data_IF_216870419666
#
_entry.id   IF_216870419666
#
_cell.length_a   1.000
_cell.length_b   1.000
_cell.length_c   1.000
_cell.angle_alpha   90.00
_cell.angle_beta   90.00
_cell.angle_gamma   90.00
#
_symmetry.space_group_name_H-M   'P 1'
#
loop_
_entity.id
_entity.type
_entity.pdbx_description
1 polymer ?
#
# COMPACT_ATOMS: atom_id res chain seq x y z
N UNK A 1 -49.88 -10.87 -52.37
CA UNK A 1 -48.93 -11.76 -51.88
C UNK A 1 -47.65 -11.01 -52.21
N UNK A 2 -47.06 -10.05 -53.43
CA UNK A 2 -45.43 -9.73 -53.24
C UNK A 2 -45.20 -8.58 -51.79
N UNK A 3 -46.32 -7.62 -51.89
CA UNK A 3 -46.36 -6.79 -51.05
C UNK A 3 -46.01 -6.26 -49.45
N UNK A 4 -47.04 -8.11 -49.24
CA UNK A 4 -47.29 -8.90 -48.11
C UNK A 4 -45.59 -9.37 -47.93
N UNK A 5 -45.34 -9.49 -48.20
CA UNK A 5 -43.70 -10.48 -48.45
C UNK A 5 -42.63 -9.33 -48.23
N UNK A 6 -42.61 -8.29 -48.75
CA UNK A 6 -41.57 -7.28 -48.93
C UNK A 6 -42.04 -6.68 -47.82
N UNK A 7 -42.81 -6.37 -47.17
CA UNK A 7 -43.32 -5.75 -45.83
C UNK A 7 -42.66 -6.55 -44.39
N UNK A 8 -42.71 -7.92 -44.29
CA UNK A 8 -42.68 -9.14 -43.90
C UNK A 8 -40.79 -9.11 -43.78
N UNK A 9 -40.30 -9.09 -45.07
CA UNK A 9 -39.00 -8.52 -44.76
C UNK A 9 -38.02 -7.63 -44.58
N UNK A 10 -38.96 -6.45 -44.64
CA UNK A 10 -38.46 -4.97 -44.53
C UNK A 10 -38.58 -5.28 -42.70
N UNK A 11 -39.81 -5.43 -42.03
CA UNK A 11 -39.64 -5.51 -40.65
C UNK A 11 -38.55 -6.59 -40.20
N UNK A 12 -38.43 -7.50 -40.73
CA UNK A 12 -37.63 -9.07 -40.19
C UNK A 12 -36.28 -7.80 -40.52
N UNK A 13 -35.60 -6.85 -41.37
CA UNK A 13 -34.67 -6.92 -41.32
C UNK A 13 -34.07 -5.68 -40.02
N UNK A 14 -34.86 -4.77 -39.75
CA UNK A 14 -35.29 -4.06 -38.46
C UNK A 14 -35.04 -4.58 -37.63
N UNK A 15 -35.50 -5.38 -37.20
CA UNK A 15 -35.79 -5.95 -35.82
C UNK A 15 -34.55 -7.00 -35.40
N UNK A 16 -33.65 -6.85 -36.62
CA UNK A 16 -31.98 -7.89 -36.16
C UNK A 16 -31.19 -7.05 -36.33
N UNK A 17 -31.48 -5.56 -36.81
CA UNK A 17 -30.36 -3.94 -36.41
C UNK A 17 -30.73 -3.74 -34.89
N UNK A 18 -31.60 -3.81 -34.74
CA UNK A 18 -32.12 -2.76 -32.99
C UNK A 18 -30.88 -3.93 -31.63
N UNK A 19 -31.24 -6.05 -32.05
CA UNK A 19 -30.09 -6.27 -31.03
C UNK A 19 -28.55 -6.36 -31.01
N UNK A 20 -28.16 -5.36 -31.87
CA UNK A 20 -26.79 -5.06 -32.11
C UNK A 20 -25.80 -4.39 -31.15
N UNK A 21 -26.66 -3.76 -30.25
CA UNK A 21 -26.35 -2.71 -29.04
C UNK A 21 -26.00 -3.33 -28.09
N UNK A 22 -25.22 -4.39 -27.40
CA UNK A 22 -24.50 -5.16 -26.27
C UNK A 22 -23.75 -3.60 -25.21
N UNK A 23 -23.89 -3.93 -24.03
CA UNK A 23 -23.13 -3.25 -23.33
C UNK A 23 -21.74 -2.90 -23.75
N UNK A 24 -21.42 -1.56 -23.90
CA UNK A 24 -20.08 -0.92 -24.69
C UNK A 24 -18.98 -1.41 -23.72
N UNK A 25 -17.72 -2.39 -24.23
CA UNK A 25 -17.24 -2.54 -23.66
C UNK A 25 -15.97 -1.42 -22.83
N UNK A 26 -16.54 -0.93 -21.86
CA UNK A 26 -16.34 0.20 -21.06
C UNK A 26 -14.14 0.32 -21.18
N UNK A 27 -14.00 1.21 -21.42
CA UNK A 27 -12.42 1.79 -21.77
C UNK A 27 -12.34 1.86 -20.37
N UNK A 28 -12.60 1.27 -18.94
CA UNK A 28 -12.32 1.52 -17.75
C UNK A 28 -10.34 0.72 -17.68
N UNK A 29 -9.64 1.50 -18.28
CA UNK A 29 -8.15 1.23 -17.90
C UNK A 29 -8.29 0.77 -16.33
N UNK A 30 -8.56 -0.20 -15.84
CA UNK A 30 -8.02 -0.12 -14.03
C UNK A 30 -6.64 0.02 -14.02
N UNK A 31 -6.09 1.31 -12.98
CA UNK A 31 -5.29 1.66 -12.51
C UNK A 31 -4.47 0.25 -12.22
N UNK A 32 -3.50 -0.15 -12.41
CA UNK A 32 -2.52 -0.91 -12.53
C UNK A 32 -2.26 -0.49 -10.67
N UNK A 33 -1.48 -1.87 -10.15
CA UNK A 33 -1.08 -1.97 -8.90
C UNK A 33 0.10 -1.16 -9.03
N UNK A 34 0.42 0.01 -7.75
CA UNK A 34 1.78 0.66 -7.95
C UNK A 34 2.84 -0.07 -7.95
N UNK A 35 3.83 0.49 -8.76
CA UNK A 35 4.70 -0.46 -9.01
C UNK A 35 6.09 0.49 -7.83
N UNK A 36 6.75 -0.62 -6.91
CA UNK A 36 7.24 -0.89 -6.13
C UNK A 36 8.36 -0.90 -6.29
N UNK A 37 9.66 -0.39 -6.39
CA UNK A 37 10.94 0.17 -7.19
C UNK A 37 11.82 -0.48 -5.69
N UNK A 38 12.80 -1.80 -6.03
CA UNK A 38 13.61 -1.62 -4.86
C UNK A 38 14.62 -0.92 -4.58
N UNK A 39 14.82 -0.76 -3.14
CA UNK A 39 15.89 0.23 -2.76
C UNK A 39 17.47 -0.49 -3.40
N UNK A 40 18.78 0.53 -3.93
CA UNK A 40 19.70 0.43 -4.25
C UNK A 40 20.72 0.19 -2.80
N UNK A 41 21.40 -0.19 -2.92
CA UNK A 41 22.94 -0.53 -2.05
C UNK A 41 23.21 0.99 -1.47
N UNK A 42 22.56 1.51 0.08
CA UNK A 42 23.09 3.00 0.25
C UNK A 42 22.28 3.88 0.05
N UNK A 43 21.00 3.56 -0.55
CA UNK A 43 20.15 3.93 -1.16
C UNK A 43 19.07 4.56 0.38
N UNK A 44 18.55 5.88 0.78
CA UNK A 44 17.91 6.04 1.62
C UNK A 44 16.62 7.07 0.64
N UNK A 45 15.39 6.79 1.31
CA UNK A 45 14.03 7.86 1.14
C UNK A 45 13.39 8.30 2.10
N UNK A 46 13.08 9.34 2.11
CA UNK A 46 13.91 10.51 1.49
C UNK A 46 15.39 10.96 1.48
N UNK A 47 15.88 11.32 0.25
CA UNK A 47 16.86 11.46 0.29
C UNK A 47 17.97 12.39 0.39
N UNK A 48 17.69 12.45 1.96
CA UNK A 48 17.74 13.62 2.65
C UNK A 48 18.60 13.24 4.10
N UNK A 49 19.42 13.72 4.41
CA UNK A 49 20.02 12.87 6.28
C UNK A 49 18.47 12.60 7.38
N UNK A 50 18.62 11.72 7.51
CA UNK A 50 17.80 10.79 8.99
C UNK A 50 17.57 11.94 9.76
N UNK A 51 18.47 12.84 10.19
CA UNK A 51 17.80 13.58 11.59
C UNK A 51 17.58 15.09 10.79
N UNK A 52 16.71 15.13 9.31
CA UNK A 52 16.00 16.48 9.00
C UNK A 52 14.67 16.40 9.58
N UNK A 53 13.93 17.58 9.40
CA UNK A 53 12.72 17.77 9.65
C UNK A 53 11.68 17.33 8.95
N UNK A 54 12.30 16.82 7.87
CA UNK A 54 11.68 16.40 6.68
C UNK A 54 11.65 14.77 6.16
N UNK A 55 12.35 13.86 7.66
CA UNK A 55 12.52 12.50 7.37
C UNK A 55 12.26 12.33 9.55
N UNK A 56 13.44 11.63 9.51
CA UNK A 56 12.93 11.22 11.27
C UNK A 56 13.08 12.38 12.16
N UNK A 57 13.19 13.35 12.13
CA UNK A 57 13.75 14.71 12.85
C UNK A 57 14.84 14.73 13.72
N UNK A 58 14.59 15.57 14.48
CA UNK A 58 16.14 15.58 15.52
C UNK A 58 15.88 14.59 16.79
N UNK A 59 16.98 14.16 17.29
CA UNK A 59 17.17 13.40 18.15
C UNK A 59 16.66 13.80 19.46
N UNK A 60 16.41 13.37 20.06
CA UNK A 60 15.81 13.46 21.67
C UNK A 60 16.67 12.89 22.35
N UNK A 61 17.85 12.02 22.28
CA UNK A 61 19.10 11.69 23.22
C UNK A 61 18.71 10.17 23.45
N UNK A 62 19.78 9.80 24.01
CA UNK A 62 19.85 8.36 24.41
C UNK A 62 18.44 7.60 24.99
N UNK A 63 17.58 7.02 24.94
CA UNK A 63 16.87 6.40 26.38
C UNK A 63 17.44 5.08 27.37
N UNK A 64 17.92 4.93 27.96
CA UNK A 64 18.43 4.06 28.82
C UNK A 64 17.05 3.60 30.41
N UNK A 65 17.39 2.06 30.64
CA UNK A 65 16.37 1.78 31.18
C UNK A 65 15.49 2.24 32.61
N UNK A 66 16.51 3.28 33.29
CA UNK A 66 16.35 3.96 34.04
C UNK A 66 15.86 5.23 33.82
N UNK A 67 15.50 5.91 32.79
CA UNK A 67 14.94 7.17 32.09
C UNK A 67 13.68 7.27 32.29
N UNK A 68 12.56 7.57 33.07
CA UNK A 68 11.84 8.30 33.04
C UNK A 68 11.10 7.67 31.24
N UNK A 69 11.15 8.27 30.25
CA UNK A 69 10.81 7.90 28.63
C UNK A 69 10.80 6.47 28.62
N UNK A 70 11.45 5.70 29.05
CA UNK A 70 11.62 4.09 29.23
C UNK A 70 10.06 3.77 29.23
N UNK A 71 9.16 4.56 29.90
CA UNK A 71 8.43 3.81 30.28
C UNK A 71 6.87 3.85 29.09
N UNK A 72 7.84 5.37 27.95
CA UNK A 72 6.92 5.34 26.99
C UNK A 72 7.42 5.01 26.07
N UNK A 73 7.71 3.51 25.74
CA UNK A 73 8.61 2.52 25.07
C UNK A 73 7.32 1.30 25.25
N UNK A 74 6.64 0.58 24.10
CA UNK A 74 6.01 0.07 24.59
C UNK A 74 6.37 -1.74 23.45
N UNK A 75 6.31 -2.74 24.49
CA UNK A 75 7.15 -4.25 23.40
C UNK A 75 6.04 -4.56 22.65
N UNK A 76 6.94 -4.87 21.28
CA UNK A 76 5.96 -5.52 20.41
C UNK A 76 6.35 -6.99 20.56
N UNK A 77 4.95 -7.94 20.29
CA UNK A 77 4.49 -9.06 20.29
C UNK A 77 4.28 -9.35 19.32
N UNK A 78 4.41 -8.62 17.95
CA UNK A 78 3.40 -9.51 16.79
C UNK A 78 4.55 -10.96 16.42
N UNK A 79 3.17 -12.18 15.88
CA UNK A 79 3.85 -12.98 15.74
C UNK A 79 4.49 -13.29 14.29
N UNK A 80 3.94 -12.17 13.57
CA UNK A 80 4.94 -12.38 12.32
C UNK A 80 6.09 -11.50 11.93
N UNK A 81 6.84 -11.28 12.91
CA UNK A 81 8.03 -10.83 13.29
C UNK A 81 8.77 -11.72 13.75
N UNK A 82 10.09 -12.28 13.60
CA UNK A 82 10.88 -12.45 13.81
C UNK A 82 12.34 -11.55 14.37
N UNK A 83 12.47 -11.62 15.59
CA UNK A 83 12.91 -10.52 16.80
C UNK A 83 14.85 -11.19 16.67
N UNK A 84 15.52 -11.22 16.88
CA UNK A 84 16.83 -11.47 16.56
C UNK A 84 17.60 -11.56 18.51
N UNK A 85 17.21 -10.91 18.88
CA UNK A 85 17.38 -10.85 20.09
C UNK A 85 18.53 -11.44 20.87
N UNK A 86 20.08 -11.58 20.10
CA UNK A 86 21.38 -12.13 20.44
C UNK A 86 21.26 -12.14 22.02
N UNK A 87 20.99 -11.01 22.45
CA UNK A 87 21.28 -10.40 24.35
C UNK A 87 20.13 -11.04 25.06
N UNK A 88 19.31 -12.15 24.53
CA UNK A 88 18.40 -12.44 25.60
C UNK A 88 18.14 -11.60 26.52
N UNK A 89 17.55 -10.15 25.88
CA UNK A 89 16.86 -9.42 26.80
C UNK A 89 15.67 -8.79 26.52
N UNK A 90 15.22 -9.12 25.63
CA UNK A 90 13.94 -8.54 25.00
C UNK A 90 14.11 -7.29 24.43
N UNK A 91 15.16 -6.46 24.27
CA UNK A 91 15.63 -5.31 24.12
C UNK A 91 15.10 -4.63 22.59
N UNK A 92 15.29 -5.70 21.57
CA UNK A 92 14.57 -5.38 20.07
C UNK A 92 13.00 -5.01 20.24
N UNK A 93 12.30 -5.98 21.42
CA UNK A 93 11.07 -5.46 21.38
C UNK A 93 10.41 -4.01 21.36
N UNK A 94 10.71 -3.68 22.36
CA UNK A 94 10.63 -2.11 23.02
C UNK A 94 10.88 -1.00 22.22
N UNK A 95 9.62 -0.70 21.64
CA UNK A 95 9.48 0.72 20.57
C UNK A 95 8.93 1.47 20.94
N UNK A 96 8.92 2.59 20.29
CA UNK A 96 7.37 3.71 20.41
C UNK A 96 6.43 3.25 19.82
N UNK A 97 5.08 3.67 20.17
CA UNK A 97 3.98 3.43 20.06
C UNK A 97 3.69 4.84 19.10
N UNK A 98 3.91 4.19 17.31
CA UNK A 98 3.76 5.65 16.76
C UNK A 98 1.99 5.20 16.25
N UNK A 99 1.01 5.73 16.68
CA UNK A 99 -0.56 6.28 16.33
C UNK A 99 -1.04 5.87 15.44
N UNK A 100 0.15 5.84 13.92
CA UNK A 100 -0.47 5.50 13.16
C UNK A 100 0.98 4.60 12.33
N UNK A 101 0.73 3.22 12.22
CA UNK A 101 1.06 2.11 12.04
C UNK A 101 0.66 2.54 10.08
N UNK A 102 1.74 3.07 9.85
CA UNK A 102 1.67 3.02 8.31
C UNK A 102 3.21 2.00 8.34
N UNK A 103 2.41 0.68 8.18
CA UNK A 103 3.70 -0.99 7.57
C UNK A 103 4.25 -0.56 6.33
N UNK A 104 4.58 0.85 5.66
CA UNK A 104 5.33 1.18 4.51
C UNK A 104 6.16 2.24 5.15
N UNK A 105 7.12 2.10 5.69
CA UNK A 105 8.18 3.41 5.32
C UNK A 105 9.89 2.98 6.70
N UNK A 106 10.36 2.24 6.76
CA UNK A 106 11.14 2.64 7.33
C UNK A 106 11.12 2.06 8.85
N UNK A 107 10.80 0.56 8.95
CA UNK A 107 11.32 0.21 10.63
C UNK A 107 12.76 -0.13 10.67
N UNK A 108 13.76 0.98 11.03
CA UNK A 108 14.99 1.20 10.70
C UNK A 108 15.41 0.38 12.38
N UNK A 109 15.27 -1.26 11.61
CA UNK A 109 16.50 -1.79 12.87
C UNK A 109 17.94 -1.81 12.08
N UNK A 110 18.41 -0.63 12.93
CA UNK A 110 20.02 -1.07 12.53
C UNK A 110 20.77 -2.45 13.24
#
# INVERSE_FOLDING_TARGET
MKLCVVAAVVLAVQVLGVLGCGPMRGTSRRRGPHRLTPLVLKQHIPGVAEHTLTASGLTEGRIDRNDSRFRDLEPNYCNEIIFKDEEGTGADRLMTGVSTISFASSIFIQ
#
